data_IF_187876117263
#
_entry.id   IF_187876117263
#
_cell.length_a   1.000
_cell.length_b   1.000
_cell.length_c   1.000
_cell.angle_alpha   90.00
_cell.angle_beta   90.00
_cell.angle_gamma   90.00
#
_symmetry.space_group_name_H-M   'P 1'
#
loop_
_entity.id
_entity.type
_entity.pdbx_description
1 polymer ?
#
# COMPACT_ATOMS: atom_id res chain seq x y z
N UNK A 1 5.74 -12.21 6.58
CA UNK A 1 5.59 -11.67 4.80
C UNK A 1 6.27 -12.29 3.95
N UNK A 2 5.62 -12.19 2.86
CA UNK A 2 5.99 -13.17 1.72
C UNK A 2 6.96 -11.84 0.63
N UNK A 3 8.10 -12.18 0.68
CA UNK A 3 8.80 -11.29 -0.37
C UNK A 3 8.95 -11.78 -1.84
N UNK A 4 7.98 -11.99 -2.75
CA UNK A 4 8.45 -12.82 -4.11
C UNK A 4 9.44 -12.01 -5.15
N UNK A 5 10.32 -12.45 -5.76
CA UNK A 5 10.59 -11.83 -6.52
C UNK A 5 10.96 -12.40 -8.47
N UNK A 6 10.57 -13.58 -8.40
CA UNK A 6 10.06 -14.69 -9.13
C UNK A 6 8.82 -14.32 -10.49
N UNK A 7 8.95 -13.99 -11.53
CA UNK A 7 7.76 -13.53 -12.13
C UNK A 7 6.48 -14.69 -12.08
N UNK A 8 6.90 -15.75 -12.00
CA UNK A 8 5.54 -17.28 -12.35
C UNK A 8 5.29 -16.93 -10.83
N UNK A 9 6.06 -16.54 -9.76
CA UNK A 9 5.25 -16.34 -8.42
C UNK A 9 4.46 -15.26 -8.36
N UNK A 10 4.84 -14.46 -8.68
CA UNK A 10 3.98 -12.94 -8.64
C UNK A 10 3.20 -12.71 -9.43
N UNK A 11 2.79 -13.27 -10.78
CA UNK A 11 2.18 -13.55 -11.79
C UNK A 11 0.79 -14.52 -10.99
N UNK A 12 0.87 -15.97 -10.16
CA UNK A 12 0.35 -16.45 -9.68
C UNK A 12 -0.50 -15.54 -8.49
N UNK A 13 0.21 -15.38 -7.50
CA UNK A 13 0.21 -14.58 -6.72
C UNK A 13 -0.84 -13.20 -7.14
N UNK A 14 -1.07 -12.33 -8.00
CA UNK A 14 -1.65 -11.22 -8.88
C UNK A 14 -3.41 -12.35 -9.16
N UNK A 15 -3.46 -13.30 -9.57
CA UNK A 15 -4.12 -14.08 -9.93
C UNK A 15 -5.06 -14.57 -8.90
N UNK A 16 -4.58 -15.24 -7.68
CA UNK A 16 -4.77 -15.41 -6.26
C UNK A 16 -5.51 -14.00 -5.68
N UNK A 17 -4.95 -12.72 -5.53
CA UNK A 17 -5.59 -11.64 -5.42
C UNK A 17 -6.92 -10.86 -6.13
N UNK A 18 -7.09 -11.63 -7.13
CA UNK A 18 -8.73 -11.21 -8.02
C UNK A 18 -9.22 -11.88 -7.17
N UNK A 19 -9.18 -12.83 -6.40
CA UNK A 19 -10.82 -13.66 -5.46
C UNK A 19 -10.90 -12.94 -4.11
N UNK A 20 -10.14 -11.77 -3.64
CA UNK A 20 -10.21 -10.92 -2.47
C UNK A 20 -11.30 -10.07 -2.88
N UNK A 21 -11.99 -9.55 -2.06
CA UNK A 21 -13.14 -8.21 -2.26
C UNK A 21 -12.69 -6.78 -2.01
N UNK A 22 -11.47 -6.90 -1.39
CA UNK A 22 -10.38 -6.18 -0.27
C UNK A 22 -9.56 -5.86 -0.85
N UNK A 23 -8.35 -4.52 -1.30
CA UNK A 23 -7.03 -5.18 -1.39
C UNK A 23 -6.51 -3.65 -0.66
N UNK A 24 -5.70 -3.65 0.23
CA UNK A 24 -4.92 -2.32 1.23
C UNK A 24 -3.52 -2.32 0.14
N UNK A 25 -2.96 -1.29 0.04
CA UNK A 25 -1.60 -1.54 -1.44
C UNK A 25 -1.13 -0.31 -1.06
N UNK A 26 -0.20 -0.45 -1.16
CA UNK A 26 1.04 0.77 -0.91
C UNK A 26 2.20 0.42 -1.78
N UNK A 27 2.97 1.30 -2.67
CA UNK A 27 3.79 1.27 -3.30
C UNK A 27 5.41 2.20 -2.92
N UNK A 28 6.62 1.40 -3.07
CA UNK A 28 7.77 1.92 -2.97
C UNK A 28 8.73 2.40 -4.63
N UNK A 29 9.24 3.64 -4.44
CA UNK A 29 9.50 3.73 -5.81
C UNK A 29 10.97 4.59 -5.65
N UNK A 30 11.70 3.61 -6.30
CA UNK A 30 13.36 3.95 -6.97
C UNK A 30 13.35 5.24 -7.63
N UNK A 31 14.54 5.74 -7.39
CA UNK A 31 15.23 6.81 -8.29
C UNK A 31 14.47 8.20 -8.09
N UNK A 32 13.30 8.21 -6.97
CA UNK A 32 12.59 9.49 -6.47
C UNK A 32 13.36 11.24 -7.24
N UNK A 33 14.29 10.82 -6.72
CA UNK A 33 14.82 12.46 -7.29
C UNK A 33 15.40 12.57 -8.90
N UNK A 34 14.94 11.30 -9.51
CA UNK A 34 15.72 11.33 -10.52
C UNK A 34 14.63 11.59 -11.77
N UNK A 35 14.54 12.18 -13.24
CA UNK A 35 14.10 12.63 -13.89
C UNK A 35 12.98 11.09 -14.14
N UNK A 36 13.52 9.73 -14.13
CA UNK A 36 12.60 8.78 -14.27
C UNK A 36 12.63 7.91 -13.16
N UNK A 37 11.46 8.24 -12.30
CA UNK A 37 12.00 7.47 -10.82
C UNK A 37 10.72 6.05 -11.54
N UNK A 38 10.79 4.89 -11.17
CA UNK A 38 10.68 3.90 -11.13
C UNK A 38 10.02 2.86 -10.25
N UNK A 39 9.04 2.05 -10.59
CA UNK A 39 7.73 1.66 -9.45
C UNK A 39 9.30 0.48 -8.91
N UNK A 40 9.32 0.05 -7.71
CA UNK A 40 10.20 -0.79 -7.04
C UNK A 40 9.23 -1.66 -6.29
N UNK A 41 8.54 -1.28 -5.90
CA UNK A 41 7.77 -2.35 -5.11
C UNK A 41 6.17 -2.20 -5.08
N UNK A 42 5.24 -3.41 -4.96
CA UNK A 42 4.07 -3.09 -4.90
C UNK A 42 3.90 -4.06 -3.30
N UNK A 43 3.40 -3.73 -2.10
CA UNK A 43 2.30 -4.00 -0.82
C UNK A 43 1.04 -4.62 -1.07
N UNK A 44 0.60 -5.23 -0.85
CA UNK A 44 -0.80 -6.11 -0.63
C UNK A 44 -1.11 -6.91 0.72
N UNK A 45 -2.06 -5.87 1.49
CA UNK A 45 -2.74 -6.51 2.22
C UNK A 45 -4.03 -7.09 1.97
N UNK A 46 -4.67 -8.20 2.03
CA UNK A 46 -6.18 -8.84 2.02
C UNK A 46 -6.41 -9.47 3.34
N UNK A 47 -5.59 -9.43 4.62
CA UNK A 47 -5.96 -9.39 5.96
C UNK A 47 -6.17 -8.47 7.13
N UNK A 48 -7.58 -7.74 7.51
CA UNK A 48 -7.05 -7.04 8.64
C UNK A 48 -6.62 -7.37 10.23
N UNK A 49 -7.04 -8.58 10.24
CA UNK A 49 -6.41 -8.93 11.12
C UNK A 49 -4.88 -9.64 11.38
N UNK A 50 -4.48 -9.33 9.88
CA UNK A 50 -2.89 -9.38 10.56
C UNK A 50 -2.35 -8.27 10.53
N UNK A 51 -1.87 -8.13 12.04
CA UNK A 51 -1.25 -7.17 13.03
C UNK A 51 -0.17 -7.27 12.73
N UNK A 52 0.66 -7.98 12.27
CA UNK A 52 2.14 -8.87 12.08
C UNK A 52 2.80 -8.19 10.50
N UNK A 53 1.68 -8.43 9.88
CA UNK A 53 2.36 -8.23 7.94
C UNK A 53 2.75 -9.61 7.80
N UNK A 54 2.75 -10.68 8.44
CA UNK A 54 2.90 -12.32 8.51
C UNK A 54 2.36 -12.94 6.63
N UNK A 55 1.39 -11.91 6.33
CA UNK A 55 0.32 -12.48 4.90
C UNK A 55 0.66 -11.21 4.08
N UNK A 56 1.16 -10.59 4.86
CA UNK A 56 1.28 -9.46 3.22
C UNK A 56 2.45 -9.56 2.37
N UNK A 57 1.81 -9.60 0.99
CA UNK A 57 2.47 -9.56 -0.04
C UNK A 57 3.61 -8.70 -0.62
N UNK A 58 5.04 -8.61 -0.80
CA UNK A 58 5.54 -7.80 -1.09
C UNK A 58 6.18 -7.95 -2.59
N UNK A 59 5.49 -7.43 -3.96
CA UNK A 59 6.19 -7.77 -5.14
C UNK A 59 7.26 -7.63 -5.43
N UNK A 60 8.18 -7.47 -5.76
CA UNK A 60 9.54 -7.47 -6.52
C UNK A 60 8.83 -6.51 -7.81
N UNK A 61 8.83 -5.37 -8.49
CA UNK A 61 8.35 -5.69 -9.65
C UNK A 61 9.44 -4.55 -10.30
N UNK A 62 10.48 -4.29 -9.84
CA UNK A 62 12.09 -2.69 -9.96
C UNK A 62 11.97 -3.65 -11.54
N UNK A 63 11.69 -2.53 -12.75
CA UNK A 63 12.21 -2.89 -13.88
C UNK A 63 11.88 -4.35 -14.51
N UNK A 64 10.25 -4.69 -14.21
CA UNK A 64 9.36 -5.28 -14.62
C UNK A 64 8.01 -4.97 -15.28
N UNK A 65 8.18 -3.97 -16.04
CA UNK A 65 6.85 -3.13 -16.41
C UNK A 65 5.35 -4.38 -16.51
N UNK A 66 5.99 -5.64 -17.26
CA UNK A 66 4.69 -6.36 -17.52
C UNK A 66 4.06 -6.62 -16.44
N UNK A 67 4.78 -7.12 -15.09
CA UNK A 67 3.64 -7.67 -14.23
C UNK A 67 3.46 -6.16 -13.50
N UNK A 68 4.01 -4.97 -13.32
CA UNK A 68 2.51 -3.92 -13.51
C UNK A 68 1.70 -3.83 -13.91
N UNK A 69 2.19 -3.70 -15.53
CA UNK A 69 0.49 -3.93 -16.50
C UNK A 69 -0.54 -5.08 -16.43
N UNK A 70 0.44 -6.63 -16.11
CA UNK A 70 -0.71 -7.42 -15.20
C UNK A 70 -1.19 -7.35 -14.65
N UNK A 71 -0.59 -6.38 -13.07
CA UNK A 71 -1.68 -5.70 -11.94
C UNK A 71 -2.47 -5.23 -12.39
N UNK A 72 -1.89 -4.31 -13.29
CA UNK A 72 -3.31 -3.50 -13.65
C UNK A 72 -4.66 -3.76 -14.04
N UNK A 73 -4.14 -4.62 -15.22
CA UNK A 73 -5.18 -5.16 -16.05
C UNK A 73 -6.06 -6.12 -15.21
N UNK A 74 -5.53 -6.86 -14.04
CA UNK A 74 -6.18 -8.07 -12.86
C UNK A 74 -7.16 -7.35 -12.23
N UNK A 75 -6.41 -6.22 -11.44
CA UNK A 75 -6.74 -5.99 -9.70
C UNK A 75 -7.21 -4.32 -9.87
N UNK A 76 -6.63 -3.46 -10.35
CA UNK A 76 -6.71 -2.11 -10.65
C UNK A 76 -7.93 -1.56 -11.32
N UNK A 77 -8.63 -2.10 -12.61
CA UNK A 77 -9.62 -1.93 -13.53
C UNK A 77 -10.84 -2.68 -13.23
N UNK A 78 -10.64 -3.83 -11.83
CA UNK A 78 -11.30 -4.58 -11.49
C UNK A 78 -12.73 -3.68 -10.74
N UNK A 79 -13.68 -3.53 -10.90
CA UNK A 79 -14.40 -2.73 -9.86
C UNK A 79 -15.55 -3.15 -9.24
N UNK A 80 -15.25 -5.13 -9.08
CA UNK A 80 -15.59 -6.00 -7.99
C UNK A 80 -14.48 -5.77 -6.69
N UNK A 81 -13.60 -5.44 -6.73
CA UNK A 81 -12.48 -5.59 -5.60
C UNK A 81 -12.32 -3.81 -5.76
N UNK A 82 -12.83 -3.13 -3.80
CA UNK A 82 -11.81 -2.23 -3.28
C UNK A 82 -10.13 -2.33 -3.34
N UNK A 83 -9.69 -1.53 -3.95
CA UNK A 83 -8.64 -0.58 -3.12
C UNK A 83 -8.30 0.33 -2.90
N UNK A 84 -7.94 0.12 -1.42
CA UNK A 84 -7.71 1.24 -0.51
C UNK A 84 -6.64 1.83 -0.07
N UNK A 85 -5.10 2.99 -0.29
CA UNK A 85 -4.89 3.81 -0.33
C UNK A 85 -4.70 4.62 0.69
N UNK A 86 -3.10 5.22 1.17
CA UNK A 86 -3.33 6.79 2.01
C UNK A 86 -2.39 7.10 0.55
N UNK A 87 -3.34 8.58 0.62
CA UNK A 87 -3.05 9.30 -0.37
C UNK A 87 -3.06 9.31 -1.82
N UNK A 88 -3.74 7.86 -1.82
CA UNK A 88 -3.50 7.37 -3.35
C UNK A 88 -3.32 8.47 -4.74
N UNK A 89 -3.37 9.30 -4.93
CA UNK A 89 -3.15 10.06 -6.24
C UNK A 89 -1.87 9.76 -6.65
N UNK A 90 -0.70 9.76 -5.50
CA UNK A 90 0.72 9.32 -5.90
C UNK A 90 0.97 7.69 -6.30
N UNK A 91 0.64 6.81 -5.77
CA UNK A 91 0.26 5.32 -6.13
C UNK A 91 -0.28 5.30 -7.48
N UNK A 92 -1.52 5.64 -7.90
CA UNK A 92 -1.83 5.46 -9.26
C UNK A 92 -1.43 5.95 -10.20
N UNK A 93 -0.35 6.67 -9.99
CA UNK A 93 0.53 7.21 -11.37
C UNK A 93 0.89 6.12 -11.64
N UNK A 94 1.27 5.06 -10.97
CA UNK A 94 2.29 4.08 -11.53
C UNK A 94 1.41 2.90 -11.68
N UNK A 95 -0.11 2.53 -11.36
CA UNK A 95 -0.99 2.02 -10.94
C UNK A 95 -2.33 2.17 -11.80
N UNK A 96 -2.12 3.04 -13.28
CA UNK A 96 -3.12 2.63 -14.11
C UNK A 96 -4.18 4.07 -14.16
N UNK A 97 -3.95 4.68 -13.45
CA UNK A 97 -4.53 6.48 -12.94
C UNK A 97 -5.61 6.37 -13.28
N UNK A 98 -6.66 6.66 -14.30
CA UNK A 98 -7.67 6.89 -15.40
C UNK A 98 -8.38 5.34 -14.98
N UNK A 99 -7.42 4.62 -15.24
CA UNK A 99 -8.05 3.13 -15.46
C UNK A 99 -8.30 2.61 -14.13
N UNK A 100 -7.85 3.22 -13.02
CA UNK A 100 -8.24 2.81 -11.55
C UNK A 100 -9.73 2.34 -11.03
N UNK A 101 -10.52 1.51 -10.65
CA UNK A 101 -11.54 1.48 -10.16
C UNK A 101 -11.63 1.41 -8.89
N UNK A 102 -12.92 1.68 -8.38
CA UNK A 102 -13.23 1.51 -6.84
C UNK A 102 -12.53 1.63 -5.85
N UNK A 103 -11.50 3.02 -6.17
CA UNK A 103 -10.51 3.41 -5.13
C UNK A 103 -10.93 4.08 -3.56
N UNK A 104 -10.46 3.45 -2.56
CA UNK A 104 -10.63 4.05 -1.32
C UNK A 104 -9.62 5.00 -0.48
N UNK A 105 -9.68 6.19 -0.91
CA UNK A 105 -8.36 7.02 -0.35
C UNK A 105 -8.38 7.24 1.29
N UNK A 106 -7.78 6.69 2.52
CA UNK A 106 -8.03 7.47 3.84
C UNK A 106 -7.47 8.56 4.24
N UNK A 107 -6.61 8.97 3.50
CA UNK A 107 -6.53 10.50 3.43
C UNK A 107 -7.27 11.43 3.12
N UNK A 108 -8.14 11.14 2.24
CA UNK A 108 -9.51 11.62 2.10
C UNK A 108 -10.45 11.58 2.55
N UNK A 109 -10.78 10.37 3.95
CA UNK A 109 -11.07 9.84 4.27
C UNK A 109 -11.22 10.72 5.35
N UNK A 110 -10.10 10.74 6.00
CA UNK A 110 -9.48 11.41 6.90
C UNK A 110 -10.14 12.81 7.26
N UNK A 111 -9.25 13.42 5.61
CA UNK A 111 -9.89 15.00 5.64
C UNK A 111 -11.03 15.33 5.35
N UNK A 112 -11.76 14.34 4.89
CA UNK A 112 -13.69 14.59 5.41
C UNK A 112 -13.94 14.30 6.86
N UNK A 113 -13.19 13.85 7.42
CA UNK A 113 -13.99 13.81 8.83
C UNK A 113 -13.12 15.11 9.68
N UNK A 114 -12.36 15.70 8.80
CA UNK A 114 -11.16 17.02 9.93
C UNK A 114 -10.11 16.27 10.68
N UNK A 115 -9.21 16.68 11.21
CA UNK A 115 -8.23 16.30 11.99
C UNK A 115 -8.85 16.55 13.57
N UNK A 116 -9.06 17.84 13.76
CA UNK A 116 -9.95 18.19 14.84
C UNK A 116 -10.75 17.35 15.58
N UNK A 117 -11.40 16.64 14.74
CA UNK A 117 -12.43 15.70 15.26
C UNK A 117 -11.61 14.54 15.45
N UNK A 118 -10.84 13.96 14.77
CA UNK A 118 -9.74 12.45 14.93
C UNK A 118 -8.84 13.09 16.40
N UNK A 119 -8.92 14.23 16.37
CA UNK A 119 -7.61 14.61 17.77
C UNK A 119 -6.51 13.67 16.92
N UNK A 120 -5.90 14.24 16.00
CA UNK A 120 -4.51 13.68 15.64
C UNK A 120 -3.56 14.70 15.51
N UNK A 121 -2.60 14.78 15.27
CA UNK A 121 -0.95 15.37 15.12
C UNK A 121 -1.42 15.71 13.92
N UNK A 122 -1.25 15.13 12.84
CA UNK A 122 -1.66 15.33 11.39
C UNK A 122 -2.30 13.94 10.77
N UNK A 123 -2.48 14.38 9.39
CA UNK A 123 -3.20 12.99 8.43
C UNK A 123 -2.65 12.12 7.74
N UNK A 124 -1.09 12.19 8.06
CA UNK A 124 -0.38 11.19 7.42
C UNK A 124 -0.49 9.59 8.19
N UNK A 125 -0.34 9.27 7.12
CA UNK A 125 -0.51 7.06 7.80
C UNK A 125 -0.17 6.78 8.99
N UNK A 126 1.32 7.10 9.37
CA UNK A 126 1.85 6.70 11.05
C UNK A 126 1.53 7.08 12.06
N UNK A 127 1.14 8.63 11.48
CA UNK A 127 0.89 9.66 12.80
C UNK A 127 -0.91 8.68 12.67
N UNK A 128 -1.82 8.84 11.91
CA UNK A 128 -3.51 7.94 11.96
C UNK A 128 -2.91 6.49 12.85
N UNK A 129 -2.20 5.71 12.12
CA UNK A 129 -1.72 4.46 12.87
C UNK A 129 -1.53 4.62 14.34
N UNK A 130 -0.23 5.79 15.12
CA UNK A 130 -0.02 5.52 16.09
C UNK A 130 -1.32 6.13 17.05
N UNK A 131 -2.08 7.31 16.39
CA UNK A 131 -2.66 8.07 17.48
C UNK A 131 -3.94 7.31 17.59
N UNK A 132 -4.41 6.91 16.05
CA UNK A 132 -6.01 6.46 16.41
C UNK A 132 -6.62 4.46 16.32
N UNK A 133 -5.09 4.06 15.96
CA UNK A 133 -5.07 2.61 16.13
C UNK A 133 -3.99 2.13 16.99
N UNK A 134 -3.33 3.12 17.98
CA UNK A 134 -2.52 2.61 19.07
C UNK A 134 -1.08 1.35 19.08
N UNK A 135 -0.91 1.56 17.40
CA UNK A 135 0.57 1.25 16.73
C UNK A 135 1.82 1.55 17.88
N UNK A 136 2.95 0.84 18.23
CA UNK A 136 3.99 1.13 19.00
C UNK A 136 5.09 1.16 18.09
N UNK A 137 6.05 1.68 17.89
CA UNK A 137 7.54 2.05 17.32
C UNK A 137 7.22 1.27 15.50
N UNK A 138 6.01 2.90 15.55
CA UNK A 138 6.28 2.81 13.91
C UNK A 138 7.43 3.83 13.30
N UNK A 139 8.30 2.74 12.63
CA UNK A 139 9.29 3.92 11.75
C UNK A 139 8.75 4.24 10.31
N UNK A 140 9.30 5.76 10.93
CA UNK A 140 9.26 7.33 10.14
C UNK A 140 9.57 7.07 8.42
N UNK A 141 11.15 6.70 8.75
CA UNK A 141 12.75 6.59 8.41
C UNK A 141 12.70 6.07 6.91
N UNK A 142 12.27 5.33 6.90
CA UNK A 142 12.66 4.29 5.43
C UNK A 142 11.71 4.84 4.11
N UNK A 143 10.79 5.46 4.47
CA UNK A 143 10.20 5.78 3.16
C UNK A 143 11.18 6.76 2.13
N UNK A 144 11.90 7.28 2.51
CA UNK A 144 13.11 7.74 1.35
C UNK A 144 14.14 7.14 1.50
N UNK A 145 13.97 5.35 1.77
CA UNK A 145 14.97 4.79 1.29
C UNK A 145 15.75 4.49 0.27
N UNK A 146 16.77 3.74 -0.28
CA UNK A 146 17.24 3.10 -1.53
C UNK A 146 15.97 2.32 -1.81
N UNK A 147 15.30 2.45 -2.76
CA UNK A 147 14.60 1.33 -3.21
C UNK A 147 14.76 0.84 -4.90
N UNK A 148 16.23 1.39 -5.10
CA UNK A 148 16.45 0.68 -6.27
C UNK A 148 17.54 -0.24 -6.00
N UNK A 149 17.94 -0.71 -4.54
CA UNK A 149 18.92 -1.30 -4.23
C UNK A 149 18.64 -3.08 -4.36
N UNK A 150 19.71 -4.17 -5.04
CA UNK A 150 18.97 -5.14 -4.53
C UNK A 150 20.34 -5.64 -3.82
N UNK A 151 20.43 -6.96 -2.82
CA UNK A 151 18.77 -7.43 -2.35
C UNK A 151 18.49 -5.97 -1.01
N UNK A 152 16.79 -6.19 -0.76
CA UNK A 152 16.63 -5.00 0.35
C UNK A 152 16.91 -5.65 1.37
N UNK A 153 17.13 -4.70 2.46
CA UNK A 153 17.55 -4.95 3.92
C UNK A 153 15.97 -5.21 4.33
N UNK A 154 16.29 -6.10 5.77
CA UNK A 154 15.57 -6.33 6.60
C UNK A 154 14.66 -5.44 6.93
N UNK A 155 14.66 -4.08 7.33
CA UNK A 155 14.65 -2.75 7.88
C UNK A 155 13.48 -2.54 6.62
N UNK A 156 13.91 -2.37 5.45
CA UNK A 156 13.33 -1.93 4.26
C UNK A 156 11.74 -2.36 4.22
N UNK A 157 12.39 -4.86 4.48
CA UNK A 157 11.13 -5.27 4.14
C UNK A 157 10.31 -5.31 5.36
N UNK A 158 10.52 -5.04 6.20
CA UNK A 158 9.62 -4.74 7.76
C UNK A 158 9.02 -3.53 7.42
N UNK A 159 9.52 -2.31 7.10
CA UNK A 159 8.63 -0.94 6.71
C UNK A 159 7.63 -1.57 5.77
N UNK A 160 7.58 -1.91 4.44
CA UNK A 160 7.10 -1.97 3.31
C UNK A 160 6.19 -2.63 3.85
N UNK A 161 5.73 -3.89 4.46
CA UNK A 161 5.28 -4.77 4.58
C UNK A 161 4.08 -3.77 6.10
N UNK A 162 4.64 -3.26 6.77
CA UNK A 162 3.65 -2.65 7.92
C UNK A 162 3.15 -1.55 7.45
N UNK A 163 3.48 -0.71 6.23
CA UNK A 163 2.58 0.53 5.85
C UNK A 163 1.05 -0.28 5.20
N UNK A 164 0.95 -1.15 4.64
CA UNK A 164 -0.54 -1.92 4.00
C UNK A 164 -1.38 -2.24 5.81
N UNK A 165 -0.41 -2.70 6.24
CA UNK A 165 -1.13 -2.93 7.80
C UNK A 165 -1.80 -1.62 8.33
N UNK A 166 -0.78 -0.90 8.85
CA UNK A 166 -1.55 0.78 9.32
C UNK A 166 -2.13 0.90 8.38
N UNK A 167 -2.52 0.97 6.98
CA UNK A 167 -3.21 1.30 6.39
C UNK A 167 -4.71 0.70 6.49
N UNK A 168 -4.32 -0.88 6.75
CA UNK A 168 -5.99 -1.65 6.93
C UNK A 168 -6.56 -1.37 8.26
N UNK A 169 -6.00 -1.01 9.29
CA UNK A 169 -6.36 -0.83 10.61
C UNK A 169 -6.63 0.45 10.29
N UNK A 170 -5.91 1.89 9.55
CA UNK A 170 -6.67 3.11 9.92
C UNK A 170 -8.07 3.42 8.97
N UNK A 171 -8.05 2.41 7.52
CA UNK A 171 -9.31 2.38 6.97
C UNK A 171 -10.31 1.69 7.68
N UNK A 172 -10.31 0.67 8.69
CA UNK A 172 -11.55 0.46 9.46
C UNK A 172 -11.95 1.22 10.69
N UNK A 173 -10.55 1.57 10.65
CA UNK A 173 -11.40 2.93 11.77
C UNK A 173 -11.78 4.03 11.44
N UNK A 174 -11.31 4.56 10.40
CA UNK A 174 -12.45 6.00 9.38
C UNK A 174 -13.46 5.33 9.19
N UNK A 175 -13.84 3.95 8.68
CA UNK A 175 -15.24 3.78 7.70
C UNK A 175 -16.02 3.45 9.29
N UNK A 176 -16.07 3.40 10.54
CA UNK A 176 -16.89 3.65 11.50
C UNK A 176 -17.55 5.55 11.75
N UNK A 177 -16.89 6.51 11.23
CA UNK A 177 -17.47 7.42 11.03
C UNK A 177 -18.39 8.38 9.75
N UNK A 178 -18.28 7.21 9.01
CA UNK A 178 -19.39 7.11 7.94
C UNK A 178 -21.04 7.00 8.34
N UNK A 179 -21.25 6.53 9.67
CA UNK A 179 -22.34 6.42 10.02
C UNK A 179 -22.65 7.51 11.11
#
# INVERSE_FOLDING_TARGET
MLYLTKVTEILGAIDELASHPILWLDTEIADWHTPYPRISLIQVSVDVEDLTGEKVLILDVLDQPQLVKYFVECLMVNTQIEKVFHNSSFDLKYLGEAQAQNITCTYKLAKKIRRDRLLTSNLKLKTLAVELCHFSNVDAEEGTSDWGQRPLTQKQLSYAKMDTVYLARVHLYLKKWEN
#
